data_IF_626349691575
#
_entry.id   IF_626349691575
#
_cell.length_a   1.000
_cell.length_b   1.000
_cell.length_c   1.000
_cell.angle_alpha   90.00
_cell.angle_beta   90.00
_cell.angle_gamma   90.00
#
_symmetry.space_group_name_H-M   'P 1'
#
loop_
_entity.id
_entity.type
_entity.pdbx_description
1 polymer ?
#
# COMPACT_ATOMS: atom_id res chain seq x y z
N UNK A 1 15.68 -1.05 -7.30
CA UNK A 1 14.32 -1.48 -7.35
C UNK A 1 14.23 -2.13 -5.71
N UNK A 2 13.73 -1.61 -4.66
CA UNK A 2 13.24 -2.52 -3.47
C UNK A 2 12.19 -3.53 -3.83
N UNK A 3 12.33 -4.17 -2.82
CA UNK A 3 11.20 -5.88 -3.25
C UNK A 3 9.30 -4.77 -3.20
N UNK A 4 9.69 -4.08 -1.68
CA UNK A 4 8.47 -3.49 -1.38
C UNK A 4 7.86 -2.29 -2.96
N UNK A 5 8.49 -2.13 -3.90
CA UNK A 5 8.29 -0.92 -4.88
C UNK A 5 7.31 -1.52 -6.05
N UNK A 6 7.12 -3.23 -5.92
CA UNK A 6 6.09 -3.30 -6.84
C UNK A 6 4.91 -3.77 -5.95
N UNK A 7 4.62 -2.92 -4.77
CA UNK A 7 3.15 -3.33 -4.43
C UNK A 7 2.87 -1.70 -4.89
N UNK A 8 1.07 -1.79 -4.68
CA UNK A 8 0.12 -0.40 -5.10
C UNK A 8 0.27 0.08 -3.70
N UNK A 9 1.12 1.05 -3.19
CA UNK A 9 0.37 2.02 -1.73
C UNK A 9 -0.46 3.15 -2.32
N UNK A 10 -1.35 3.47 -1.62
CA UNK A 10 -2.32 4.94 -1.61
C UNK A 10 -3.02 4.93 -0.72
N UNK A 11 -3.19 6.42 -0.38
CA UNK A 11 -3.68 7.27 0.83
C UNK A 11 -5.09 7.86 0.33
N UNK A 12 -6.00 7.44 0.86
CA UNK A 12 -7.08 8.03 1.38
C UNK A 12 -8.46 8.48 2.36
N UNK A 13 -8.84 9.31 1.90
CA UNK A 13 -9.52 10.41 2.97
C UNK A 13 -10.67 9.36 3.82
N UNK A 14 -10.59 8.84 5.35
CA UNK A 14 -11.85 8.55 5.41
C UNK A 14 -12.51 9.29 6.21
N UNK A 15 -14.41 9.37 5.66
CA UNK A 15 -15.06 10.42 6.57
C UNK A 15 -15.52 9.69 8.24
N UNK A 16 -15.39 8.46 7.85
CA UNK A 16 -15.72 7.45 9.24
C UNK A 16 -14.29 7.73 10.35
N UNK A 17 -13.18 7.98 9.95
CA UNK A 17 -12.05 7.71 10.97
C UNK A 17 -11.35 9.20 10.99
N UNK A 18 -12.39 10.04 9.99
CA UNK A 18 -12.04 11.08 9.91
C UNK A 18 -9.97 11.69 10.05
N UNK A 19 -9.65 10.74 8.75
CA UNK A 19 -8.66 10.44 8.83
C UNK A 19 -8.13 9.85 7.51
N UNK A 20 -7.07 10.35 6.82
CA UNK A 20 -5.94 9.45 5.85
C UNK A 20 -5.65 8.79 6.60
N UNK A 21 -5.83 7.46 5.18
CA UNK A 21 -5.73 5.76 5.77
C UNK A 21 -4.93 5.44 4.44
N UNK A 22 -3.96 4.87 4.90
CA UNK A 22 -3.10 4.21 4.02
C UNK A 22 -3.32 2.82 3.53
N UNK A 23 -3.41 2.78 2.32
CA UNK A 23 -3.70 0.96 1.77
C UNK A 23 -2.67 0.59 0.72
N UNK A 24 -2.37 -0.63 1.05
CA UNK A 24 -1.70 -1.65 0.43
C UNK A 24 -2.05 -2.89 -0.23
N UNK A 25 -3.26 -3.34 -0.58
CA UNK A 25 -4.12 -4.00 -0.63
C UNK A 25 -3.73 -5.37 -0.80
N UNK A 26 -2.27 -5.55 -1.50
CA UNK A 26 -1.58 -7.14 -1.92
C UNK A 26 -1.10 -7.36 -0.52
N UNK A 27 -0.76 -6.44 0.37
CA UNK A 27 -0.01 -6.79 1.56
C UNK A 27 -0.88 -6.90 2.69
N UNK A 28 -1.70 -6.19 2.38
CA UNK A 28 -3.28 -6.23 3.70
C UNK A 28 -4.84 -5.88 3.10
N UNK A 29 -5.09 -7.07 3.03
CA UNK A 29 -5.87 -7.38 2.03
C UNK A 29 -7.65 -6.77 2.75
N UNK A 30 -7.25 -6.88 3.90
CA UNK A 30 -8.76 -7.01 4.95
C UNK A 30 -8.70 -5.02 5.37
N UNK A 31 -7.99 -4.23 4.70
CA UNK A 31 -8.90 -3.22 4.65
C UNK A 31 -6.71 -1.90 4.67
N UNK A 32 -7.36 -0.88 5.70
CA UNK A 32 -6.76 0.08 6.25
C UNK A 32 -5.65 -0.01 6.79
N UNK A 33 -3.99 -0.09 6.52
CA UNK A 33 -3.00 -0.30 7.20
C UNK A 33 -2.49 0.95 8.37
N UNK A 34 -3.00 2.15 7.93
CA UNK A 34 -2.35 3.35 8.93
C UNK A 34 -3.14 4.75 8.82
N UNK A 35 -3.13 5.49 10.14
CA UNK A 35 -3.93 6.74 9.80
C UNK A 35 -2.80 7.41 10.28
N UNK A 36 -3.37 8.76 9.61
CA UNK A 36 -2.58 9.87 9.49
C UNK A 36 -3.39 11.38 9.78
N UNK A 37 -2.79 12.54 10.21
CA UNK A 37 -3.88 13.55 10.33
C UNK A 37 -4.09 14.59 8.76
N UNK A 38 -2.81 14.10 8.15
CA UNK A 38 -2.25 14.83 6.81
C UNK A 38 -1.72 13.52 5.60
N UNK A 39 -2.16 13.86 4.49
CA UNK A 39 -1.59 12.78 3.38
C UNK A 39 -0.04 12.42 3.03
N UNK A 40 1.17 13.24 3.41
CA UNK A 40 2.13 12.88 3.34
C UNK A 40 2.50 12.18 4.90
N UNK A 41 2.05 12.43 6.20
CA UNK A 41 2.08 11.40 7.14
C UNK A 41 1.56 10.39 7.36
N UNK A 42 0.27 10.19 6.90
CA UNK A 42 -0.12 8.63 6.38
C UNK A 42 0.77 8.19 5.08
N UNK A 43 0.99 8.84 4.45
CA UNK A 43 1.87 7.63 3.45
C UNK A 43 3.26 7.33 3.73
N UNK A 44 3.93 8.02 4.48
CA UNK A 44 5.29 8.03 5.23
C UNK A 44 5.25 6.79 6.16
N UNK A 45 3.73 6.94 7.54
CA UNK A 45 3.67 5.35 7.83
C UNK A 45 3.33 4.47 7.18
N UNK A 46 2.56 3.93 6.41
CA UNK A 46 2.36 3.42 5.25
C UNK A 46 4.21 2.77 4.36
N UNK A 47 4.77 3.33 4.19
CA UNK A 47 5.80 3.09 3.51
C UNK A 47 6.55 1.93 4.79
N UNK A 48 6.65 2.80 5.87
CA UNK A 48 7.63 2.20 7.09
C UNK A 48 6.70 0.62 7.21
N UNK A 49 5.53 0.68 7.13
CA UNK A 49 4.44 -0.40 7.64
C UNK A 49 4.87 -1.75 6.23
N UNK A 50 5.13 -1.31 5.26
CA UNK A 50 5.29 -2.45 4.18
C UNK A 50 7.08 -2.79 3.85
N UNK A 51 7.74 -1.68 4.05
CA UNK A 51 9.13 -2.10 4.65
C UNK A 51 9.57 -2.97 5.65
N UNK A 52 8.42 -2.98 6.95
CA UNK A 52 8.75 -3.94 8.01
C UNK A 52 7.78 -5.23 7.65
N UNK A 53 7.25 -5.50 6.70
CA UNK A 53 6.21 -6.70 6.22
C UNK A 53 7.25 -7.33 5.21
N UNK A 54 7.54 -6.60 4.50
CA UNK A 54 8.48 -7.16 3.28
C UNK A 54 9.82 -7.74 4.19
N UNK A 55 10.57 -7.06 4.84
CA UNK A 55 11.96 -7.33 5.55
C UNK A 55 11.60 -8.44 6.30
N UNK A 56 10.60 -8.53 7.22
CA UNK A 56 10.05 -9.50 8.34
C UNK A 56 9.80 -11.16 7.68
N UNK A 57 9.13 -10.98 6.11
CA UNK A 57 8.51 -12.05 5.38
C UNK A 57 9.66 -12.80 4.70
N UNK A 58 11.02 -11.72 4.27
CA UNK A 58 12.49 -12.17 3.46
C UNK A 58 13.32 -12.87 4.89
N UNK A 59 13.15 -11.99 5.91
CA UNK A 59 14.07 -12.83 6.96
C UNK A 59 13.60 -14.48 7.78
N UNK A 60 12.06 -14.71 7.58
CA UNK A 60 11.37 -15.80 8.01
C UNK A 60 11.21 -16.33 6.61
N UNK A 61 12.04 -16.60 5.22
CA UNK A 61 11.58 -16.82 4.24
C UNK A 61 10.39 -17.13 3.77
N UNK A 62 9.57 -16.49 4.23
CA UNK A 62 8.00 -16.60 3.88
C UNK A 62 7.45 -16.03 2.67
N UNK A 63 6.81 -16.94 1.70
CA UNK A 63 6.56 -16.08 0.20
C UNK A 63 5.84 -14.78 0.14
N UNK A 64 6.13 -13.79 -0.44
CA UNK A 64 5.65 -12.62 -0.42
C UNK A 64 4.38 -12.88 -1.37
N UNK A 65 3.26 -12.20 -1.35
CA UNK A 65 2.19 -12.28 -2.10
C UNK A 65 2.56 -11.44 -4.01
N UNK A 66 1.93 -12.06 -4.96
CA UNK A 66 2.11 -11.61 -5.95
C UNK A 66 1.30 -9.92 -5.82
N UNK A 67 1.74 -8.90 -6.84
CA UNK A 67 1.19 -7.93 -6.82
C UNK A 67 0.17 -8.03 -7.90
N UNK A 68 -1.23 -8.15 -7.70
CA UNK A 68 -2.49 -7.84 -8.53
C UNK A 68 -3.31 -6.58 -8.65
N UNK A 69 -2.78 -5.39 -7.25
CA UNK A 69 -3.61 -4.65 -7.84
C UNK A 69 -2.48 -3.57 -8.37
N UNK A 70 -3.48 -2.95 -9.50
CA UNK A 70 -2.71 -2.46 -10.60
C UNK A 70 -3.45 -0.77 -10.44
N UNK A 71 -2.28 0.50 -10.10
CA UNK A 71 -3.37 1.49 -10.65
C UNK A 71 -3.60 1.76 -12.17
N UNK A 72 -5.14 1.83 -12.45
CA UNK A 72 -5.35 2.32 -13.37
C UNK A 72 -6.51 3.29 -13.77
N UNK A 73 -6.60 3.51 -14.31
CA UNK A 73 -7.52 4.24 -15.71
C UNK A 73 -6.98 3.10 -17.07
N UNK A 74 -7.53 2.84 -18.00
CA UNK A 74 -7.49 2.28 -19.45
C UNK A 74 -7.76 3.27 -19.85
N UNK A 75 -6.46 3.45 -21.00
CA UNK A 75 -6.37 4.24 -22.17
C UNK A 75 -7.04 3.84 -22.85
N UNK A 76 -7.90 4.30 -23.68
CA UNK A 76 -8.58 3.43 -25.16
C UNK A 76 -7.24 4.61 -25.88
N UNK A 77 -6.71 3.63 -26.28
CA UNK A 77 -6.04 3.90 -27.85
C UNK A 77 -7.20 3.79 -28.62
N UNK A 78 -7.43 5.53 -29.03
CA UNK A 78 -7.96 5.81 -30.41
C UNK A 78 -7.30 5.56 -31.53
N UNK A 79 -7.95 4.36 -32.07
CA UNK A 79 -7.02 3.56 -33.27
C UNK A 79 -7.45 4.75 -34.38
#
# INVERSE_FOLDING_TARGET
MKTEDRYLMFVQWSEEDRAYVGYCPDLFPWGGVCHGATQPEAYARLCEAVTDTVTTAEAQGLPLPPPRTRPMREVELAA
#
